data_IF_326984747705
#
_entry.id   IF_326984747705
#
_cell.length_a   1.000
_cell.length_b   1.000
_cell.length_c   1.000
_cell.angle_alpha   90.00
_cell.angle_beta   90.00
_cell.angle_gamma   90.00
#
_symmetry.space_group_name_H-M   'P 1'
#
loop_
_entity.id
_entity.type
_entity.pdbx_description
1 polymer ?
#
# COMPACT_ATOMS: atom_id res chain seq x y z
N UNK A 1 0.89 24.42 -11.60
CA UNK A 1 0.77 25.37 -12.26
C UNK A 1 0.98 24.62 -13.66
N UNK A 2 1.76 24.02 -13.78
CA UNK A 2 2.65 24.17 -15.32
C UNK A 2 1.77 22.51 -16.13
N UNK A 3 1.55 21.57 -14.73
CA UNK A 3 0.70 20.18 -15.62
C UNK A 3 -0.36 20.40 -15.80
N UNK A 4 -1.10 21.14 -15.76
CA UNK A 4 -2.48 21.46 -15.91
C UNK A 4 -2.40 22.05 -17.77
N UNK A 5 -1.31 23.33 -17.55
CA UNK A 5 -0.83 23.59 -19.17
C UNK A 5 -0.32 22.34 -20.05
N UNK A 6 0.21 21.79 -19.73
CA UNK A 6 0.64 20.70 -20.32
C UNK A 6 -0.34 20.43 -20.66
N UNK A 7 -0.70 19.43 -19.74
CA UNK A 7 -2.46 18.57 -20.24
C UNK A 7 -3.27 18.95 -21.25
N UNK A 8 -3.34 20.51 -21.24
CA UNK A 8 -3.96 21.18 -21.99
C UNK A 8 -3.42 21.06 -23.65
N UNK A 9 -2.36 21.99 -23.58
CA UNK A 9 -1.97 21.19 -24.87
C UNK A 9 -2.25 20.03 -25.60
N UNK A 10 -2.11 19.43 -25.24
CA UNK A 10 -1.63 17.98 -25.34
C UNK A 10 -3.09 17.37 -25.98
N UNK A 11 -4.29 17.56 -24.90
CA UNK A 11 -5.34 17.33 -25.39
C UNK A 11 -6.00 18.17 -26.94
N UNK A 12 -5.24 19.78 -26.86
CA UNK A 12 -5.76 20.30 -28.00
C UNK A 12 -4.88 19.71 -29.10
N UNK A 13 -3.54 19.38 -29.12
CA UNK A 13 -3.27 18.61 -30.43
C UNK A 13 -3.82 17.24 -30.87
N UNK A 14 -4.19 16.47 -30.23
CA UNK A 14 -4.68 15.26 -30.25
C UNK A 14 -6.17 15.61 -30.83
N UNK A 15 -6.87 16.44 -30.44
CA UNK A 15 -7.91 17.52 -30.90
C UNK A 15 -8.18 17.41 -32.44
N UNK A 16 -7.06 18.43 -33.19
CA UNK A 16 -6.74 18.83 -34.15
C UNK A 16 -6.18 17.74 -35.05
N UNK A 17 -5.65 16.63 -34.35
CA UNK A 17 -4.95 15.64 -35.15
C UNK A 17 -5.81 14.83 -35.55
N UNK A 18 -6.58 14.41 -34.81
CA UNK A 18 -8.30 13.76 -34.95
C UNK A 18 -9.14 13.88 -35.92
N UNK A 19 -9.06 15.33 -35.93
CA UNK A 19 -10.00 16.07 -36.64
C UNK A 19 -9.34 15.87 -38.10
N UNK A 20 -8.40 16.67 -38.45
CA UNK A 20 -7.37 16.79 -39.83
C UNK A 20 -7.32 15.26 -40.26
N UNK A 21 -6.90 14.43 -39.68
CA UNK A 21 -6.47 13.04 -40.34
C UNK A 21 -8.06 11.84 -40.20
N UNK A 22 -8.47 12.12 -39.32
CA UNK A 22 -9.68 11.32 -38.89
C UNK A 22 -11.05 11.56 -39.83
N UNK A 23 -11.73 12.93 -39.15
CA UNK A 23 -13.09 13.35 -38.82
C UNK A 23 -13.23 13.79 -40.62
N UNK A 24 -12.11 14.65 -40.99
CA UNK A 24 -12.35 15.37 -42.20
C UNK A 24 -12.07 14.31 -43.65
N UNK A 25 -11.29 13.85 -43.83
CA UNK A 25 -10.82 12.60 -44.66
C UNK A 25 -12.23 11.79 -44.78
N UNK A 26 -12.99 11.40 -43.79
CA UNK A 26 -14.40 10.37 -43.56
C UNK A 26 -15.42 11.13 -43.68
N UNK A 27 -15.46 12.59 -43.52
CA UNK A 27 -17.36 13.16 -44.14
C UNK A 27 -16.03 13.49 -45.67
N UNK A 28 -15.70 13.93 -45.98
CA UNK A 28 -15.68 14.35 -47.57
C UNK A 28 -15.54 12.69 -48.46
N UNK A 29 -15.44 11.62 -47.92
CA UNK A 29 -15.50 10.08 -48.05
C UNK A 29 -16.78 10.12 -48.02
N UNK A 30 -17.35 10.37 -46.70
CA UNK A 30 -19.26 10.24 -47.13
C UNK A 30 -19.46 10.99 -48.12
N UNK A 31 -19.56 12.09 -48.31
CA UNK A 31 -19.57 13.39 -48.93
C UNK A 31 -19.68 12.86 -50.88
N UNK A 32 -18.63 12.54 -50.56
CA UNK A 32 -18.61 11.66 -52.44
C UNK A 32 -18.87 10.23 -52.59
N UNK A 33 -18.91 9.18 -51.21
CA UNK A 33 -20.38 8.02 -51.12
C UNK A 33 -21.70 8.41 -51.54
N UNK A 34 -22.06 9.39 -51.11
CA UNK A 34 -23.86 9.98 -51.14
C UNK A 34 -23.65 10.44 -52.42
N UNK A 35 -23.15 11.41 -52.86
CA UNK A 35 -23.30 12.01 -54.25
C UNK A 35 -22.80 10.97 -55.50
N UNK A 36 -22.38 9.68 -55.41
CA UNK A 36 -21.73 9.16 -56.37
C UNK A 36 -23.01 7.58 -55.92
N UNK A 37 -23.49 7.23 -54.99
CA UNK A 37 -24.35 6.18 -54.66
C UNK A 37 -25.64 6.45 -55.13
N UNK A 38 -25.80 7.75 -55.75
CA UNK A 38 -27.64 8.31 -56.29
C UNK A 38 -27.68 7.50 -57.75
N UNK A 39 -25.99 6.73 -58.50
CA UNK A 39 -26.63 6.06 -59.87
C UNK A 39 -26.19 5.01 -59.42
N UNK A 40 -27.33 3.62 -59.79
CA UNK A 40 -26.49 2.48 -59.52
C UNK A 40 -25.00 1.40 -60.35
N UNK A 41 -25.29 2.59 -61.77
CA UNK A 41 -23.84 2.03 -62.37
C UNK A 41 -22.62 1.75 -61.96
N UNK A 42 -22.49 2.86 -61.01
CA UNK A 42 -21.36 3.65 -60.27
C UNK A 42 -20.53 2.49 -59.32
N UNK A 43 -21.98 1.91 -58.76
CA UNK A 43 -21.63 0.27 -57.61
C UNK A 43 -21.13 -0.42 -58.78
N UNK A 44 -21.92 -1.14 -59.77
CA UNK A 44 -21.23 -2.04 -60.25
C UNK A 44 -19.88 -1.91 -61.08
N UNK A 45 -19.25 -0.69 -61.43
CA UNK A 45 -18.04 -0.42 -61.91
C UNK A 45 -16.75 -0.96 -60.29
N UNK A 46 -15.49 -0.49 -61.05
CA UNK A 46 -14.17 -0.45 -60.36
C UNK A 46 -14.36 0.54 -58.57
N UNK A 47 -15.29 1.64 -58.97
CA UNK A 47 -15.67 2.53 -57.86
C UNK A 47 -16.27 1.76 -56.44
N UNK A 48 -17.32 1.21 -57.05
CA UNK A 48 -17.44 0.43 -56.09
C UNK A 48 -16.58 -0.97 -55.15
N UNK A 49 -15.98 -1.87 -56.10
CA UNK A 49 -15.05 -2.41 -55.69
C UNK A 49 -13.82 -1.61 -54.30
N UNK A 50 -13.38 -0.84 -54.90
CA UNK A 50 -12.32 0.57 -54.01
C UNK A 50 -13.50 0.84 -52.59
N UNK A 51 -14.59 1.34 -52.49
CA UNK A 51 -15.80 1.73 -51.20
C UNK A 51 -15.36 0.12 -50.55
N UNK A 52 -15.99 -0.78 -50.81
CA UNK A 52 -15.97 -2.13 -50.52
C UNK A 52 -14.80 -2.01 -49.65
N UNK A 53 -13.16 -2.35 -50.41
CA UNK A 53 -11.83 -2.68 -49.85
C UNK A 53 -11.94 -1.84 -48.80
N UNK A 54 -12.06 -0.43 -48.52
CA UNK A 54 -12.03 0.65 -47.99
C UNK A 54 -12.93 0.33 -46.53
N UNK A 55 -14.35 0.07 -46.35
CA UNK A 55 -15.14 -0.05 -45.65
C UNK A 55 -14.07 -1.39 -45.12
N UNK A 56 -13.79 -2.49 -45.33
CA UNK A 56 -13.07 -3.94 -44.66
C UNK A 56 -11.93 -3.57 -44.58
N UNK A 57 -11.24 -2.84 -44.62
CA UNK A 57 -10.00 -2.19 -43.60
C UNK A 57 -10.14 -1.67 -42.85
N UNK A 58 -11.08 -0.62 -42.78
CA UNK A 58 -11.73 0.25 -41.70
C UNK A 58 -12.35 -0.40 -40.93
N UNK A 59 -12.97 -1.41 -40.70
CA UNK A 59 -13.80 -2.51 -40.04
C UNK A 59 -12.41 -2.93 -39.09
N UNK A 60 -11.71 -3.63 -39.99
CA UNK A 60 -10.66 -4.43 -39.42
C UNK A 60 -9.69 -3.29 -38.51
N UNK A 61 -9.74 -2.27 -39.04
CA UNK A 61 -8.64 -1.65 -38.14
C UNK A 61 -9.32 -1.18 -36.52
N UNK A 62 -10.84 -0.87 -36.57
CA UNK A 62 -11.71 -0.94 -35.02
C UNK A 62 -11.50 -2.03 -34.81
N UNK A 63 -11.33 -3.19 -35.25
CA UNK A 63 -11.16 -4.68 -34.43
C UNK A 63 -10.05 -4.89 -33.67
N UNK A 64 -9.07 -4.72 -34.34
CA UNK A 64 -7.28 -4.34 -33.91
C UNK A 64 -7.52 -3.41 -32.62
N UNK A 65 -8.12 -2.16 -33.09
CA UNK A 65 -8.23 -0.99 -31.78
C UNK A 65 -8.47 -1.92 -31.03
N UNK A 66 -9.67 -2.22 -30.79
CA UNK A 66 -10.42 -2.44 -29.78
C UNK A 66 -9.87 -3.56 -28.85
N UNK A 67 -9.60 -4.75 -29.88
CA UNK A 67 -8.53 -5.93 -29.06
C UNK A 67 -7.50 -4.82 -28.27
N UNK A 68 -6.57 -3.92 -28.78
CA UNK A 68 -5.21 -3.57 -28.22
C UNK A 68 -6.02 -2.69 -26.88
N UNK A 69 -7.19 -2.22 -26.86
CA UNK A 69 -7.27 -1.45 -26.05
C UNK A 69 -7.69 -2.28 -24.92
N UNK A 70 -8.49 -3.26 -25.15
CA UNK A 70 -8.66 -4.06 -23.65
C UNK A 70 -7.41 -5.17 -23.37
N UNK A 71 -6.78 -5.45 -24.13
CA UNK A 71 -5.65 -5.53 -23.58
C UNK A 71 -4.61 -4.80 -22.53
N UNK A 72 -4.71 -4.02 -23.12
CA UNK A 72 -4.08 -2.55 -22.50
C UNK A 72 -5.02 -2.16 -20.80
N UNK A 73 -6.15 -2.22 -21.10
CA UNK A 73 -7.34 -2.21 -19.72
C UNK A 73 -6.47 -3.29 -19.00
N UNK A 74 -6.87 -4.70 -19.18
CA UNK A 74 -6.89 -5.58 -18.23
C UNK A 74 -5.36 -5.91 -18.14
N UNK A 75 -3.96 -5.67 -18.66
CA UNK A 75 -2.73 -5.12 -17.90
C UNK A 75 -3.17 -4.20 -16.72
N UNK A 76 -3.41 -2.83 -17.12
CA UNK A 76 -3.58 -2.10 -16.10
C UNK A 76 -3.86 -1.91 -14.94
N UNK A 77 -5.38 -2.69 -14.90
CA UNK A 77 -6.20 -3.22 -13.84
C UNK A 77 -5.12 -4.73 -13.23
N UNK A 78 -4.51 -5.63 -13.61
CA UNK A 78 -3.62 -6.71 -12.70
C UNK A 78 -2.43 -5.54 -12.47
N UNK A 79 -2.19 -4.78 -13.01
CA UNK A 79 -0.62 -3.93 -12.19
C UNK A 79 -1.11 -3.37 -11.33
N UNK A 80 -2.46 -2.69 -11.85
CA UNK A 80 -2.81 -1.49 -10.33
C UNK A 80 -3.03 -2.87 -8.77
N UNK A 81 -4.19 -3.90 -9.43
CA UNK A 81 -4.55 -4.93 -8.35
C UNK A 81 -2.70 -5.27 -7.47
N UNK A 82 -1.60 -5.50 -8.32
CA UNK A 82 -0.34 -5.97 -7.49
C UNK A 82 0.37 -4.54 -7.07
N UNK A 83 0.38 -3.42 -7.35
CA UNK A 83 0.70 -2.26 -6.33
C UNK A 83 -0.18 -2.11 -5.28
N UNK A 84 -1.38 -2.52 -5.04
CA UNK A 84 -2.23 -2.18 -4.18
C UNK A 84 -1.87 -3.16 -2.96
N UNK A 85 -1.64 -4.60 -3.41
CA UNK A 85 -0.87 -5.48 -2.70
C UNK A 85 0.28 -5.90 -2.11
N UNK A 86 1.29 -5.50 -2.88
CA UNK A 86 2.73 -4.89 -2.42
C UNK A 86 2.83 -3.78 -1.64
N UNK A 87 1.60 -2.69 -1.72
CA UNK A 87 1.56 -1.70 -0.94
C UNK A 87 1.20 -1.75 0.60
N UNK A 88 0.27 -2.95 0.88
CA UNK A 88 -0.27 -3.49 2.07
C UNK A 88 0.48 -3.97 2.47
N UNK A 89 1.62 -5.22 2.17
CA UNK A 89 2.53 -6.19 2.46
C UNK A 89 3.55 -4.81 2.98
N UNK A 90 3.90 -3.88 2.13
CA UNK A 90 5.44 -2.83 2.87
C UNK A 90 4.53 -2.29 4.01
N UNK A 91 3.29 -1.66 4.20
CA UNK A 91 2.78 -1.22 4.99
C UNK A 91 2.98 -1.85 6.62
N UNK A 92 2.42 -2.96 6.28
CA UNK A 92 2.64 -4.11 7.51
C UNK A 92 4.06 -4.33 7.88
N UNK A 93 5.05 -5.02 6.92
CA UNK A 93 6.44 -4.96 7.40
C UNK A 93 7.09 -3.58 7.98
N UNK A 94 6.52 -2.38 7.67
CA UNK A 94 6.93 -0.99 7.87
C UNK A 94 6.34 -0.59 9.57
N UNK A 95 5.27 -1.11 10.03
CA UNK A 95 4.46 -1.03 11.03
C UNK A 95 5.11 -1.76 11.89
N UNK A 96 5.50 -3.29 11.41
CA UNK A 96 6.53 -3.91 12.25
C UNK A 96 7.65 -4.04 12.55
N UNK A 97 8.46 -3.12 11.55
CA UNK A 97 9.74 -2.65 11.91
C UNK A 97 9.70 -1.58 12.78
N UNK A 98 8.89 -0.43 12.89
CA UNK A 98 8.86 0.31 13.19
C UNK A 98 8.17 0.00 15.18
N UNK A 99 7.27 -1.23 15.18
CA UNK A 99 6.96 -1.69 16.50
C UNK A 99 7.86 -2.19 17.04
N UNK A 100 8.91 -2.94 16.64
CA UNK A 100 10.29 -3.54 17.19
C UNK A 100 11.51 -2.79 17.53
N UNK A 101 11.47 -2.25 16.88
CA UNK A 101 12.42 -0.53 17.16
C UNK A 101 12.36 0.07 17.95
N UNK A 102 10.81 0.51 18.33
CA UNK A 102 10.23 1.09 19.41
C UNK A 102 10.50 0.24 20.84
N UNK A 103 10.13 -0.51 20.59
CA UNK A 103 10.37 -1.57 21.79
C UNK A 103 11.42 -2.63 22.20
N UNK A 104 12.35 -2.62 21.54
CA UNK A 104 14.13 -2.50 21.46
C UNK A 104 14.91 -1.46 22.51
N UNK A 105 14.77 -0.11 21.63
CA UNK A 105 15.08 1.03 22.29
C UNK A 105 14.19 1.13 24.01
N UNK A 106 12.61 1.07 24.29
CA UNK A 106 12.53 1.04 25.09
C UNK A 106 13.00 -0.21 26.28
N UNK A 107 13.13 -1.17 25.87
CA UNK A 107 13.84 -2.67 26.35
C UNK A 107 14.73 -2.09 27.02
N UNK A 108 16.19 -1.42 26.15
CA UNK A 108 17.33 -1.42 26.95
C UNK A 108 17.53 0.60 27.70
N UNK A 109 16.30 1.06 27.51
CA UNK A 109 16.00 2.47 28.33
C UNK A 109 15.48 2.19 29.61
N UNK A 110 14.35 0.89 29.82
CA UNK A 110 14.14 0.53 31.01
C UNK A 110 14.89 -0.18 31.36
N UNK A 111 15.33 -1.58 30.99
CA UNK A 111 16.39 -2.32 31.59
C UNK A 111 17.83 -1.66 32.74
N UNK A 112 18.16 -0.44 32.10
CA UNK A 112 19.32 0.40 32.32
C UNK A 112 18.81 0.63 33.98
N UNK A 113 17.52 1.30 34.12
CA UNK A 113 16.88 2.24 35.19
C UNK A 113 17.00 0.74 36.35
N UNK A 114 16.20 -0.34 35.82
CA UNK A 114 16.17 -1.54 36.60
C UNK A 114 17.31 -2.66 37.29
N UNK A 115 18.42 -2.07 36.13
CA UNK A 115 19.62 -3.10 37.04
C UNK A 115 19.91 -1.66 38.21
N UNK A 116 19.84 -0.97 37.74
CA UNK A 116 20.68 0.33 39.07
C UNK A 116 19.91 -0.19 40.16
N UNK A 117 18.36 -0.20 40.16
CA UNK A 117 17.59 -0.16 41.27
C UNK A 117 17.72 -1.52 42.07
N UNK A 118 17.45 -3.12 40.99
CA UNK A 118 17.98 -4.12 41.63
C UNK A 118 19.61 -4.24 42.56
N UNK A 119 20.67 -3.43 41.72
CA UNK A 119 21.76 -3.30 42.43
C UNK A 119 22.03 -3.02 44.08
N UNK A 120 21.30 -1.53 43.67
CA UNK A 120 20.80 -0.70 44.88
C UNK A 120 20.71 -1.64 46.26
N UNK A 121 19.35 -2.56 45.35
CA UNK A 121 18.45 -3.74 46.74
C UNK A 121 19.22 -4.57 46.95
N UNK A 122 20.16 -4.97 46.21
CA UNK A 122 21.09 -6.16 46.64
C UNK A 122 22.40 -5.52 47.50
N UNK A 123 22.64 -4.13 47.31
CA UNK A 123 23.80 -3.50 48.09
C UNK A 123 23.03 -3.86 49.48
N UNK A 124 21.62 -2.64 49.23
CA UNK A 124 21.15 -2.61 50.98
C UNK A 124 20.88 -4.22 51.82
N UNK A 125 20.47 -5.07 50.72
CA UNK A 125 20.54 -6.26 51.62
C UNK A 125 21.85 -6.74 52.47
N UNK A 126 22.85 -7.01 51.95
CA UNK A 126 24.26 -6.59 52.43
C UNK A 126 24.33 -5.71 53.42
N UNK A 127 24.42 -4.73 53.24
CA UNK A 127 24.70 -3.72 54.41
C UNK A 127 23.44 -4.18 55.76
N UNK A 128 22.42 -4.55 55.22
CA UNK A 128 21.28 -4.45 56.77
C UNK A 128 21.80 -5.84 57.07
N UNK A 129 22.48 -6.72 56.37
CA UNK A 129 22.47 -8.19 56.93
C UNK A 129 22.87 -8.52 58.61
N UNK A 130 23.17 -7.83 59.12
CA UNK A 130 23.68 -7.85 60.04
C UNK A 130 23.00 -7.28 61.26
N UNK A 131 21.84 -6.30 60.73
CA UNK A 131 20.55 -5.72 61.69
C UNK A 131 19.32 -6.25 61.81
N UNK A 132 19.22 -6.52 63.26
CA UNK A 132 17.45 -6.73 63.80
C UNK A 132 16.51 -6.06 62.99
N UNK A 133 16.41 -6.23 61.45
CA UNK A 133 15.12 -5.56 60.82
C UNK A 133 13.65 -6.05 61.06
N UNK A 134 12.87 -5.15 61.40
CA UNK A 134 11.24 -6.14 61.44
C UNK A 134 10.76 -6.64 60.21
N UNK A 135 10.25 -7.95 60.10
CA UNK A 135 9.73 -8.60 58.97
C UNK A 135 8.91 -7.63 58.11
N UNK A 136 7.77 -6.58 59.11
CA UNK A 136 7.35 -5.86 57.74
C UNK A 136 9.02 -5.22 56.79
N UNK A 137 9.83 -4.47 56.83
CA UNK A 137 10.68 -4.24 56.33
C UNK A 137 11.60 -5.10 55.27
N UNK A 138 11.61 -6.65 55.76
CA UNK A 138 12.56 -7.24 54.96
C UNK A 138 11.36 -7.71 54.10
N UNK A 139 10.17 -8.13 54.57
CA UNK A 139 9.01 -8.31 53.05
C UNK A 139 8.92 -6.91 52.27
N UNK A 140 8.85 -6.00 52.89
CA UNK A 140 8.77 -4.80 51.81
C UNK A 140 10.04 -4.83 50.52
N UNK A 141 11.02 -4.87 51.21
CA UNK A 141 12.78 -4.76 49.97
C UNK A 141 12.70 -6.16 48.66
N UNK A 142 11.65 -7.04 49.59
CA UNK A 142 11.50 -8.52 48.86
C UNK A 142 10.39 -8.46 47.81
N UNK A 143 9.38 -7.62 48.49
CA UNK A 143 8.52 -7.30 47.18
C UNK A 143 8.64 -6.37 46.12
N UNK A 144 9.49 -5.13 46.59
CA UNK A 144 9.92 -4.27 45.51
C UNK A 144 11.15 -5.17 44.62
N UNK A 145 11.76 -5.65 44.93
CA UNK A 145 12.40 -6.93 44.03
C UNK A 145 11.87 -8.07 43.42
N UNK A 146 11.00 -8.36 43.78
CA UNK A 146 9.87 -8.66 43.13
C UNK A 146 8.88 -8.20 42.15
N UNK A 147 8.69 -7.21 42.07
CA UNK A 147 7.66 -6.23 41.43
C UNK A 147 9.39 -5.59 40.52
N UNK A 148 10.44 -5.39 40.64
CA UNK A 148 11.42 -4.97 39.45
C UNK A 148 11.80 -6.30 38.39
N UNK A 149 11.72 -7.71 38.94
CA UNK A 149 11.88 -8.63 38.50
C UNK A 149 10.74 -9.16 37.54
N UNK A 150 9.86 -8.66 37.94
CA UNK A 150 8.54 -9.24 36.75
C UNK A 150 8.38 -7.59 35.92
N UNK A 151 8.92 -6.60 36.20
CA UNK A 151 8.73 -5.31 35.16
C UNK A 151 10.08 -5.52 34.06
N UNK A 152 10.86 -6.39 34.32
CA UNK A 152 12.06 -6.94 33.73
C UNK A 152 11.46 -7.82 32.68
N UNK A 153 11.07 -8.74 33.52
CA UNK A 153 10.41 -10.22 32.37
C UNK A 153 9.28 -9.69 31.64
N UNK A 154 8.33 -8.59 31.81
CA UNK A 154 7.48 -8.11 31.27
C UNK A 154 8.48 -7.28 29.71
N UNK A 155 9.14 -6.74 29.95
CA UNK A 155 10.13 -5.57 29.00
C UNK A 155 10.64 -6.72 28.37
N UNK A 156 11.60 -7.66 28.58
CA UNK A 156 12.09 -8.41 27.84
C UNK A 156 11.83 -9.72 26.96
N UNK A 157 10.36 -9.62 27.54
CA UNK A 157 9.09 -10.22 26.58
C UNK A 157 8.80 -9.16 25.10
N UNK A 158 8.19 -8.06 25.58
CA UNK A 158 8.29 -6.94 24.54
C UNK A 158 9.58 -6.71 23.68
N UNK A 159 10.72 -7.17 24.04
CA UNK A 159 11.84 -6.86 23.52
C UNK A 159 12.11 -7.84 22.15
N UNK A 160 11.42 -9.29 22.73
CA UNK A 160 11.45 -10.26 21.39
C UNK A 160 10.05 -10.17 20.37
N UNK A 161 9.36 -9.34 20.31
CA UNK A 161 8.11 -9.64 19.80
C UNK A 161 8.29 -9.49 17.92
N UNK A 162 7.94 -10.49 18.00
CA UNK A 162 8.09 -10.42 15.94
C UNK A 162 6.78 -10.64 15.51
N UNK A 163 5.70 -10.75 16.33
CA UNK A 163 4.43 -10.71 15.57
C UNK A 163 3.40 -10.26 17.11
N UNK A 164 2.71 -9.35 16.36
CA UNK A 164 1.28 -8.96 17.58
C UNK A 164 0.34 -9.14 17.48
N UNK A 165 -0.56 -10.09 18.52
CA UNK A 165 -1.45 -10.06 18.65
C UNK A 165 -2.74 -9.03 19.37
N UNK A 166 -3.73 -8.79 19.35
CA UNK A 166 -4.12 -7.66 19.78
C UNK A 166 -5.43 -8.22 20.71
N UNK A 167 -5.89 -7.93 22.11
CA UNK A 167 -7.07 -8.42 22.52
C UNK A 167 -8.08 -7.11 22.73
N UNK A 168 -8.95 -7.35 22.61
CA UNK A 168 -9.99 -6.40 22.70
C UNK A 168 -10.56 -6.03 24.67
N UNK A 169 -9.99 -5.30 25.30
CA UNK A 169 -10.58 -4.95 26.15
C UNK A 169 -11.77 -4.24 27.03
N UNK A 170 -12.26 -4.83 27.59
CA UNK A 170 -13.45 -3.21 27.99
C UNK A 170 -13.52 -1.93 27.75
N UNK A 171 -14.73 -1.32 27.16
CA UNK A 171 -14.35 -0.35 26.34
C UNK A 171 -13.98 -0.31 25.23
N UNK A 172 -13.67 -1.43 24.42
CA UNK A 172 -13.58 -1.33 22.33
C UNK A 172 -11.82 -0.75 22.12
N UNK A 173 -11.30 -1.15 23.23
CA UNK A 173 -9.93 -0.40 23.31
C UNK A 173 -8.88 -1.84 23.45
N UNK A 174 -8.51 -2.01 22.00
CA UNK A 174 -7.43 -2.66 21.56
C UNK A 174 -5.83 -2.37 22.19
N UNK A 175 -5.59 -3.63 23.18
CA UNK A 175 -4.20 -3.61 24.13
C UNK A 175 -3.54 -5.02 22.85
N UNK A 176 -2.06 -5.01 22.76
CA UNK A 176 -1.10 -6.20 22.89
C UNK A 176 -1.43 -7.17 23.42
N UNK A 177 -1.71 -8.17 23.29
CA UNK A 177 -1.48 -9.60 24.36
C UNK A 177 0.00 -10.03 23.82
N UNK A 178 0.69 -9.90 25.12
CA UNK A 178 2.13 -10.23 25.10
C UNK A 178 2.10 -11.82 25.43
N UNK A 179 1.19 -12.21 25.53
CA UNK A 179 1.26 -13.83 25.82
C UNK A 179 1.00 -14.53 24.49
N UNK A 180 0.52 -14.32 24.13
CA UNK A 180 -0.10 -14.37 22.60
C UNK A 180 1.10 -14.12 21.57
N UNK A 181 1.84 -13.28 21.35
CA UNK A 181 2.42 -12.45 20.97
C UNK A 181 4.10 -12.96 20.68
N UNK A 182 4.43 -13.94 19.82
CA UNK A 182 5.82 -14.29 19.44
C UNK A 182 6.76 -13.21 18.69
#
# INVERSE_FOLDING_TARGET
MEIKKITHNIRKDLSHVISLVGVIPLLVFNYILIGKIANYNVLAGQVGYIITITIGVFIMGIIVGKRMLMSVTLKLIDDNQKILTMQHELIEKNRLAAITETVLALGDQVNNPLLSVTGNLDLLELEIRHLELSEKTRNRIETMRNNFSRIREVTDKMSRLHKVEMVTIQDNTRMVDLNKSE
#
